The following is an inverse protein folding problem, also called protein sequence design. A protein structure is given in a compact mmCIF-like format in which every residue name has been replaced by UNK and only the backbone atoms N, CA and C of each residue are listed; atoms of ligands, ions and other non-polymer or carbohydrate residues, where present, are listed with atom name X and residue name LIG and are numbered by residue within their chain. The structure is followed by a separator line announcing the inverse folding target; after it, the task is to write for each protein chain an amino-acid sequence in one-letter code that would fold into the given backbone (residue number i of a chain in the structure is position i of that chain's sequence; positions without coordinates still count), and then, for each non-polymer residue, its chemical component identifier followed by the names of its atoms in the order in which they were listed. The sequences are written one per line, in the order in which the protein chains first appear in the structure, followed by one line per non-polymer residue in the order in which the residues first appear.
data_IF_279874203694
#
_entry.id   IF_279874203694
#
_cell.length_a   1.000
_cell.length_b   1.000
_cell.length_c   1.000
_cell.angle_alpha   90.00
_cell.angle_beta   90.00
_cell.angle_gamma   90.00
#
_symmetry.space_group_name_H-M   'P 1'
#
loop_
_entity.id
_entity.type
_entity.pdbx_description
1 polymer ?
#
# COMPACT_ATOMS: atom_id res chain seq x y z
N UNK A 1 10.17 -50.12 -26.55
CA UNK A 1 10.16 -49.59 -25.36
C UNK A 1 9.47 -50.39 -24.42
N UNK A 2 10.11 -50.94 -23.20
CA UNK A 2 9.48 -52.03 -22.08
C UNK A 2 8.61 -51.27 -21.55
N UNK A 3 7.48 -52.40 -21.48
CA UNK A 3 6.32 -52.01 -20.22
C UNK A 3 6.85 -51.31 -19.25
N UNK A 4 7.76 -51.69 -18.69
CA UNK A 4 8.21 -51.56 -17.05
C UNK A 4 9.02 -49.69 -16.94
N UNK A 5 9.58 -49.68 -18.21
CA UNK A 5 10.02 -47.99 -18.57
C UNK A 5 9.33 -47.11 -18.93
N UNK A 6 7.88 -47.35 -19.51
CA UNK A 6 7.06 -46.96 -20.00
C UNK A 6 6.08 -46.40 -18.22
N UNK A 7 5.83 -47.63 -17.69
CA UNK A 7 5.66 -47.13 -16.77
C UNK A 7 6.42 -46.17 -15.66
N UNK A 8 7.63 -46.30 -15.62
CA UNK A 8 8.42 -45.40 -14.68
C UNK A 8 8.82 -43.88 -15.48
N UNK A 9 8.83 -43.77 -16.41
CA UNK A 9 8.48 -42.47 -17.14
C UNK A 9 7.21 -41.87 -16.74
N UNK A 10 6.08 -42.71 -17.26
CA UNK A 10 4.72 -42.02 -16.77
C UNK A 10 4.49 -41.61 -15.01
N UNK A 11 5.30 -42.22 -14.41
CA UNK A 11 5.37 -42.62 -12.70
C UNK A 11 6.15 -40.75 -12.21
N UNK A 12 7.32 -40.40 -12.88
CA UNK A 12 7.99 -39.96 -12.66
C UNK A 12 7.41 -38.46 -12.90
N UNK A 13 6.87 -37.96 -14.46
CA UNK A 13 6.16 -37.19 -15.24
C UNK A 13 4.87 -37.24 -14.38
N UNK A 14 4.17 -37.67 -13.58
CA UNK A 14 3.17 -37.63 -12.98
C UNK A 14 3.62 -36.90 -11.69
N UNK A 15 4.64 -37.40 -10.82
CA UNK A 15 5.04 -36.89 -9.94
C UNK A 15 5.66 -35.40 -10.00
N UNK A 16 6.56 -35.28 -11.30
CA UNK A 16 6.88 -33.96 -11.37
C UNK A 16 6.03 -32.77 -11.50
N UNK A 17 5.16 -33.33 -12.60
CA UNK A 17 3.62 -32.10 -12.78
C UNK A 17 3.14 -32.02 -11.46
N UNK A 18 3.05 -33.08 -10.63
CA UNK A 18 2.01 -32.70 -9.43
C UNK A 18 3.18 -31.92 -8.57
N UNK A 19 3.87 -31.86 -8.24
CA UNK A 19 5.24 -31.10 -7.28
C UNK A 19 5.35 -29.98 -7.71
N UNK A 20 5.17 -30.06 -9.35
CA UNK A 20 5.70 -28.64 -9.74
C UNK A 20 4.07 -27.57 -9.55
N UNK A 21 2.83 -28.34 -9.96
CA UNK A 21 1.46 -27.75 -9.53
C UNK A 21 1.12 -27.66 -7.66
N UNK A 22 2.05 -28.06 -7.26
CA UNK A 22 1.38 -27.75 -5.58
C UNK A 22 2.56 -27.46 -5.00
N UNK A 23 3.45 -27.11 -5.84
CA UNK A 23 4.82 -26.08 -5.68
C UNK A 23 3.88 -24.74 -6.02
N UNK A 24 3.76 -24.35 -7.06
CA UNK A 24 2.92 -23.44 -7.41
C UNK A 24 1.62 -22.87 -6.94
N UNK A 25 1.86 -21.69 -6.17
CA UNK A 25 1.03 -21.40 -5.47
C UNK A 25 -0.08 -20.65 -7.15
N UNK A 26 -1.36 -20.93 -7.09
CA UNK A 26 -2.49 -21.07 -7.38
C UNK A 26 -2.82 -19.13 -7.17
N UNK A 27 -2.67 -18.18 -8.50
CA UNK A 27 -2.93 -17.33 -8.19
C UNK A 27 -4.50 -16.95 -8.04
N UNK A 28 -5.22 -17.76 -7.23
CA UNK A 28 -6.37 -17.56 -6.79
C UNK A 28 -6.92 -16.62 -6.19
N UNK A 29 -5.79 -15.45 -5.68
CA UNK A 29 -5.93 -14.01 -4.93
C UNK A 29 -5.79 -13.46 -5.63
N UNK A 30 -7.11 -13.35 -6.81
CA UNK A 30 -7.50 -12.07 -7.67
C UNK A 30 -8.61 -11.91 -6.98
N UNK A 31 -8.29 -11.47 -5.46
CA UNK A 31 -9.14 -11.08 -4.72
C UNK A 31 -8.87 -9.28 -5.01
N UNK A 32 -9.39 -8.66 -5.47
CA UNK A 32 -8.95 -7.08 -5.37
C UNK A 32 -9.14 -6.65 -3.95
N UNK A 33 -8.17 -6.45 -3.11
CA UNK A 33 -7.93 -5.86 -2.31
C UNK A 33 -8.16 -4.54 -2.31
N UNK A 34 -8.94 -3.69 -0.99
CA UNK A 34 -9.14 -2.41 -1.18
C UNK A 34 -7.82 -1.48 -1.10
N UNK A 35 -6.22 -2.21 -1.37
CA UNK A 35 -5.27 -1.65 -0.94
C UNK A 35 -4.79 -1.83 -2.58
N UNK A 36 -5.50 -2.17 -3.61
CA UNK A 36 -4.93 -2.20 -5.00
C UNK A 36 -5.99 -1.08 -5.59
N UNK A 37 -7.08 -0.35 -5.38
CA UNK A 37 -7.49 0.58 -5.41
C UNK A 37 -7.04 1.81 -4.95
N UNK A 38 -6.38 2.63 -4.92
CA UNK A 38 -5.67 3.91 -3.90
C UNK A 38 -7.20 4.88 -4.08
N UNK A 39 -7.27 5.34 -3.43
CA UNK A 39 -8.57 6.28 -2.70
C UNK A 39 -8.33 7.31 -3.32
N UNK A 40 -9.08 7.90 -3.98
CA UNK A 40 -9.21 8.94 -5.26
C UNK A 40 -8.30 10.16 -4.72
N UNK A 41 -7.62 10.23 -5.28
CA UNK A 41 -5.99 10.95 -5.24
C UNK A 41 -6.54 12.46 -4.56
N UNK A 42 -6.17 13.06 -3.61
CA UNK A 42 -6.15 14.92 -3.74
C UNK A 42 -5.95 15.43 -5.11
N UNK A 43 -7.31 16.43 -4.97
CA UNK A 43 -6.32 17.36 -6.01
C UNK A 43 -5.12 18.62 -5.71
N UNK A 44 -4.53 18.83 -6.42
CA UNK A 44 -3.53 19.62 -6.46
C UNK A 44 -3.64 20.69 -5.29
N UNK A 45 -5.10 21.83 -5.73
CA UNK A 45 -6.07 22.41 -4.67
C UNK A 45 -5.80 21.85 -3.21
N UNK A 46 -6.54 20.99 -3.22
CA UNK A 46 -6.48 20.05 -1.80
C UNK A 46 -5.52 20.14 -0.83
N UNK A 47 -4.60 19.06 -1.51
CA UNK A 47 -2.73 19.39 -1.33
C UNK A 47 -2.33 20.19 -0.77
N UNK A 48 -2.32 21.75 -1.62
CA UNK A 48 -1.73 22.87 -1.05
C UNK A 48 -2.21 23.34 -0.23
N UNK A 49 -3.53 23.55 0.06
CA UNK A 49 -4.61 23.94 1.13
C UNK A 49 -4.58 23.00 2.02
N UNK A 50 -4.31 21.99 2.13
CA UNK A 50 -4.25 21.09 3.66
C UNK A 50 -2.87 20.99 4.00
N UNK A 51 -1.66 20.64 3.44
CA UNK A 51 -0.52 20.75 4.10
C UNK A 51 0.64 21.93 3.71
N UNK A 52 -0.19 22.73 2.96
CA UNK A 52 0.43 24.67 3.16
C UNK A 52 -0.23 25.27 3.64
N UNK A 53 -1.31 25.58 3.29
CA UNK A 53 -1.96 26.69 3.87
C UNK A 53 -2.53 26.41 5.25
N UNK A 54 -2.90 25.29 5.57
CA UNK A 54 -3.63 25.24 6.98
C UNK A 54 -2.67 25.27 8.26
N UNK A 55 -1.19 24.67 7.82
CA UNK A 55 0.00 25.11 8.78
C UNK A 55 0.21 26.69 9.11
N UNK A 56 0.27 27.15 7.65
CA UNK A 56 0.76 28.67 7.79
C UNK A 56 -0.65 29.40 8.31
N UNK A 57 -1.62 29.53 8.14
CA UNK A 57 -2.71 29.99 8.79
C UNK A 57 -3.00 29.43 10.59
N UNK A 58 -2.11 28.12 11.05
CA UNK A 58 -2.50 27.73 12.10
C UNK A 58 -1.65 28.97 13.06
N UNK A 59 -0.14 28.94 12.24
CA UNK A 59 1.23 29.61 12.58
C UNK A 59 0.64 31.22 13.05
N UNK A 60 0.15 31.45 11.66
CA UNK A 60 -0.30 32.84 11.76
C UNK A 60 -1.45 33.50 12.81
N UNK A 61 -2.16 32.26 13.03
CA UNK A 61 -2.97 32.57 14.68
C UNK A 61 -2.47 32.32 16.19
N UNK A 62 -1.24 31.25 15.84
CA UNK A 62 -0.31 30.99 16.93
C UNK A 62 0.08 32.48 17.18
N UNK A 63 1.12 33.36 16.08
CA UNK A 63 1.96 34.08 16.65
C UNK A 63 0.46 35.99 16.66
N UNK A 64 -0.46 35.42 16.34
CA UNK A 64 -1.53 36.84 16.77
C UNK A 64 -1.92 36.48 17.94
N UNK A 65 -3.02 35.80 18.25
CA UNK A 65 -2.51 35.03 19.62
C UNK A 65 -1.66 35.45 20.67
N UNK A 66 -0.32 35.48 20.41
CA UNK A 66 0.79 35.70 21.64
C UNK A 66 1.00 36.91 21.42
N UNK A 67 0.80 37.66 20.22
CA UNK A 67 1.41 39.55 20.36
C UNK A 67 -0.62 39.91 20.85
N UNK A 68 -1.52 39.35 20.92
CA UNK A 68 -2.37 40.32 21.60
C UNK A 68 -2.35 39.81 22.68
N UNK A 69 -2.08 38.75 23.17
CA UNK A 69 -1.81 38.05 24.91
C UNK A 69 -0.62 38.62 25.73
N UNK A 70 0.32 38.84 24.58
CA UNK A 70 1.63 39.54 25.55
C UNK A 70 1.17 40.81 25.85
N UNK A 71 0.81 41.00 27.14
CA UNK A 71 0.67 41.88 28.19
C UNK A 71 1.74 41.77 28.65
N UNK A 72 2.39 43.05 28.13
CA UNK A 72 3.86 43.32 29.12
C UNK A 72 3.71 43.30 30.34
N UNK A 73 5.00 42.86 30.83
CA UNK A 73 5.35 42.73 32.18
C UNK A 73 6.76 43.95 31.94
N UNK A 74 6.04 45.39 32.01
CA UNK A 74 7.11 46.28 31.87
C UNK A 74 7.74 46.45 33.29
N UNK A 75 8.59 46.05 33.51
CA UNK A 75 9.41 46.44 34.89
C UNK A 75 10.54 48.07 34.18
#
# INVERSE_FOLDING_TARGET
MDKKNALRAGAVAAGTTLMMLLMSSPALALTRDDGDDPAPKLTVVETLGLFVAAPLVLFLGIIGLVMVLDKSKKA
#
